data_IF_529764041198
#
_entry.id   IF_529764041198
#
_cell.length_a   1.000
_cell.length_b   1.000
_cell.length_c   1.000
_cell.angle_alpha   90.00
_cell.angle_beta   90.00
_cell.angle_gamma   90.00
#
_symmetry.space_group_name_H-M   'P 1'
#
loop_
_entity.id
_entity.type
_entity.pdbx_description
1 polymer ?
#
# COMPACT_ATOMS: atom_id res chain seq x y z
N UNK A 1 -28.32 60.36 27.24
CA UNK A 1 -29.38 59.30 26.76
C UNK A 1 -28.72 58.33 26.29
N UNK A 2 -27.70 57.26 27.16
CA UNK A 2 -28.76 55.36 27.14
C UNK A 2 -28.38 54.84 26.63
N UNK A 3 -27.14 54.05 26.99
CA UNK A 3 -27.17 53.09 27.86
C UNK A 3 -28.16 51.57 27.00
N UNK A 4 -26.70 50.72 26.52
CA UNK A 4 -27.44 49.38 26.27
C UNK A 4 -28.90 48.24 27.01
N UNK A 5 -29.33 47.50 25.91
CA UNK A 5 -30.15 46.63 26.61
C UNK A 5 -29.45 44.69 26.81
N UNK A 6 -29.26 45.05 28.10
CA UNK A 6 -28.79 43.37 28.14
C UNK A 6 -29.96 42.52 27.66
N UNK A 7 -29.62 41.01 26.72
CA UNK A 7 -30.30 40.15 26.65
C UNK A 7 -29.86 39.27 27.21
N UNK A 8 -30.56 38.85 28.16
CA UNK A 8 -30.30 37.43 28.94
C UNK A 8 -30.79 36.14 28.59
N UNK A 9 -30.40 34.99 28.07
CA UNK A 9 -31.18 33.77 27.45
C UNK A 9 -30.53 32.92 28.19
N UNK A 10 -31.72 32.19 29.10
CA UNK A 10 -31.47 31.18 30.17
C UNK A 10 -31.38 29.85 29.71
N UNK A 11 -30.08 29.44 30.38
CA UNK A 11 -29.74 27.74 30.36
C UNK A 11 -30.45 26.87 30.78
N UNK A 12 -30.79 25.93 29.35
CA UNK A 12 -31.97 25.49 29.90
C UNK A 12 -31.72 24.17 31.10
N UNK A 13 -32.16 23.57 31.97
CA UNK A 13 -32.07 22.53 32.68
C UNK A 13 -31.69 21.44 32.27
N UNK A 14 -30.32 21.00 32.54
CA UNK A 14 -29.88 19.87 32.45
C UNK A 14 -30.65 18.64 32.98
N UNK A 15 -30.74 17.23 32.36
CA UNK A 15 -31.74 16.26 33.45
C UNK A 15 -29.99 15.59 33.82
N UNK A 16 -30.67 14.98 35.07
CA UNK A 16 -29.43 13.78 35.52
C UNK A 16 -29.91 12.45 35.57
N UNK A 17 -29.42 11.46 36.06
CA UNK A 17 -28.27 10.65 34.99
C UNK A 17 -28.37 9.90 34.53
N UNK A 18 -27.67 9.55 33.23
CA UNK A 18 -27.09 7.84 33.13
C UNK A 18 -25.48 8.08 33.20
N UNK A 19 -24.82 7.86 34.69
CA UNK A 19 -23.25 7.58 34.57
C UNK A 19 -23.08 6.09 33.68
N UNK A 20 -22.41 6.18 32.34
CA UNK A 20 -22.15 4.98 32.07
C UNK A 20 -20.83 4.83 33.21
N UNK A 21 -20.38 3.85 33.87
CA UNK A 21 -19.74 3.33 34.62
C UNK A 21 -18.64 3.89 34.35
N UNK A 22 -17.82 4.41 35.01
CA UNK A 22 -16.04 4.89 34.80
C UNK A 22 -15.20 3.97 34.71
N UNK A 23 -15.47 2.67 35.42
CA UNK A 23 -14.75 2.10 34.91
C UNK A 23 -15.32 0.71 34.07
N UNK A 24 -16.29 0.71 33.03
CA UNK A 24 -16.53 0.12 31.71
C UNK A 24 -16.01 0.94 30.79
N UNK A 25 -15.80 1.90 31.36
CA UNK A 25 -15.09 3.20 29.77
C UNK A 25 -13.65 3.18 29.78
N UNK A 26 -12.91 3.15 31.42
CA UNK A 26 -11.69 2.79 31.51
C UNK A 26 -11.16 1.23 31.48
N UNK A 27 -12.19 0.12 31.53
CA UNK A 27 -11.11 -1.27 31.22
C UNK A 27 -11.77 -1.25 29.77
N UNK A 28 -12.72 -0.77 29.44
CA UNK A 28 -13.05 -0.60 27.75
C UNK A 28 -11.64 -0.45 26.59
N UNK A 29 -10.97 1.08 27.13
CA UNK A 29 -10.22 1.95 27.00
C UNK A 29 -8.91 1.08 26.93
N UNK A 30 -8.40 0.40 27.92
CA UNK A 30 -7.46 -0.20 28.84
C UNK A 30 -7.03 -1.40 28.07
N UNK A 31 -8.27 -2.04 27.47
CA UNK A 31 -8.53 -3.40 26.93
C UNK A 31 -8.00 -3.18 25.36
N UNK A 32 -8.41 -2.50 25.01
CA UNK A 32 -7.98 -1.45 23.61
C UNK A 32 -6.77 -1.32 23.63
N UNK A 33 -6.09 -0.44 23.89
CA UNK A 33 -5.15 0.02 24.10
C UNK A 33 -3.86 -1.54 24.13
N UNK A 34 -4.18 -2.21 24.88
CA UNK A 34 -3.53 -3.23 25.26
C UNK A 34 -3.46 -4.07 24.12
N UNK A 35 -4.71 -4.63 23.22
CA UNK A 35 -4.54 -5.09 22.03
C UNK A 35 -3.94 -4.71 20.87
N UNK A 36 -4.15 -3.02 21.07
CA UNK A 36 -3.40 -2.25 19.78
C UNK A 36 -2.16 -2.56 20.34
N UNK A 37 -1.38 -2.21 21.45
CA UNK A 37 -0.04 -2.91 21.93
C UNK A 37 0.43 -4.27 21.56
N UNK A 38 -0.54 -5.31 21.29
CA UNK A 38 0.30 -6.68 21.43
C UNK A 38 -0.35 -6.83 19.59
N UNK A 39 -0.99 -6.09 18.65
CA UNK A 39 -0.97 -6.36 17.43
C UNK A 39 0.60 -5.56 16.84
N UNK A 40 0.60 -4.25 17.96
CA UNK A 40 2.19 -3.63 17.23
C UNK A 40 3.00 -4.41 17.71
N UNK A 41 3.12 -5.20 18.81
CA UNK A 41 4.54 -6.21 18.86
C UNK A 41 4.72 -7.51 18.02
N UNK A 42 3.13 -8.37 17.43
CA UNK A 42 3.25 -8.49 16.78
C UNK A 42 3.30 -8.46 14.80
N UNK A 43 3.52 -7.16 14.68
CA UNK A 43 3.75 -6.61 13.42
C UNK A 43 6.05 -6.37 13.24
N UNK A 44 6.13 -5.69 15.26
CA UNK A 44 7.50 -5.89 14.79
C UNK A 44 8.19 -7.42 14.83
N UNK A 45 7.55 -8.52 15.45
CA UNK A 45 7.69 -9.69 15.41
C UNK A 45 7.94 -10.26 14.04
N UNK A 46 6.67 -9.94 13.49
CA UNK A 46 6.52 -10.28 11.50
C UNK A 46 7.76 -9.57 10.92
N UNK A 47 7.89 -8.86 10.89
CA UNK A 47 9.17 -7.36 9.92
C UNK A 47 10.43 -8.31 10.88
N UNK A 48 10.71 -8.69 11.65
CA UNK A 48 11.64 -8.87 12.60
C UNK A 48 12.19 -10.30 11.80
N UNK A 49 11.16 -11.25 11.76
CA UNK A 49 11.16 -12.64 11.38
C UNK A 49 11.32 -12.47 10.05
N UNK A 50 10.94 -11.69 9.00
CA UNK A 50 10.75 -11.42 8.25
C UNK A 50 12.17 -10.92 6.97
N UNK A 51 12.97 -9.81 7.47
CA UNK A 51 14.02 -9.16 7.28
C UNK A 51 15.32 -10.61 7.60
N UNK A 52 14.83 -11.35 8.57
CA UNK A 52 15.74 -12.57 9.08
C UNK A 52 15.61 -13.28 7.92
N UNK A 53 14.48 -13.95 8.12
CA UNK A 53 14.37 -15.02 6.92
C UNK A 53 14.69 -14.98 5.21
N UNK A 54 14.08 -13.56 5.08
CA UNK A 54 14.31 -13.14 3.63
C UNK A 54 15.22 -12.65 2.98
N UNK A 55 16.26 -12.17 3.96
CA UNK A 55 17.42 -11.13 3.53
C UNK A 55 18.99 -11.57 4.04
N UNK A 56 18.71 -12.48 5.11
CA UNK A 56 20.03 -12.90 6.15
C UNK A 56 19.93 -14.81 5.54
N UNK A 57 19.13 -15.22 6.05
CA UNK A 57 18.90 -16.92 5.99
C UNK A 57 19.00 -17.13 5.06
N UNK A 58 19.86 -18.17 4.28
CA UNK A 58 20.13 -19.18 3.28
C UNK A 58 18.51 -20.03 2.76
N UNK A 59 18.00 -20.11 3.80
CA UNK A 59 16.45 -20.87 3.94
C UNK A 59 15.75 -21.06 2.77
N UNK A 60 15.31 -19.28 2.38
CA UNK A 60 14.24 -18.82 1.23
C UNK A 60 14.85 -19.05 0.31
N UNK A 61 13.92 -19.41 -0.77
CA UNK A 61 14.72 -19.85 -2.12
C UNK A 61 15.38 -18.47 -2.81
N UNK A 62 16.35 -18.70 -3.82
CA UNK A 62 17.67 -17.67 -4.15
C UNK A 62 18.42 -17.28 -2.87
N UNK A 63 19.38 -16.62 -3.78
CA UNK A 63 20.66 -15.98 -2.88
C UNK A 63 20.25 -15.33 -2.39
N UNK A 64 20.58 -15.18 -0.82
CA UNK A 64 20.87 -14.31 0.24
C UNK A 64 21.01 -12.50 -0.32
N UNK A 65 20.90 -12.20 0.16
CA UNK A 65 21.53 -10.00 0.03
C UNK A 65 23.00 -10.40 -0.11
N UNK A 66 23.46 -11.21 1.03
CA UNK A 66 24.93 -11.13 0.96
C UNK A 66 25.79 -11.84 0.01
N UNK A 67 25.43 -13.09 -0.80
CA UNK A 67 25.53 -13.61 -2.26
C UNK A 67 25.01 -13.63 -3.04
N UNK A 68 24.52 -12.36 -3.47
CA UNK A 68 23.42 -12.09 -4.41
C UNK A 68 24.42 -12.41 -6.04
N UNK A 69 24.41 -13.25 -6.94
CA UNK A 69 24.84 -13.35 -8.21
C UNK A 69 24.53 -12.60 -8.95
N UNK A 70 25.30 -11.98 -10.26
CA UNK A 70 25.23 -11.14 -11.00
C UNK A 70 24.39 -11.44 -11.47
N UNK A 71 23.94 -12.41 -12.16
CA UNK A 71 22.09 -12.87 -12.57
C UNK A 71 20.96 -12.68 -11.92
N UNK A 72 21.09 -12.50 -10.87
CA UNK A 72 19.87 -11.87 -10.08
C UNK A 72 19.90 -10.45 -10.50
N UNK A 73 20.98 -9.56 -10.01
CA UNK A 73 21.09 -8.40 -10.33
C UNK A 73 20.52 -8.22 -11.72
N UNK A 74 21.48 -8.53 -12.36
CA UNK A 74 21.13 -8.31 -14.01
C UNK A 74 19.51 -8.42 -14.28
N UNK A 75 18.84 -9.41 -13.86
CA UNK A 75 17.40 -9.67 -13.86
C UNK A 75 16.58 -8.70 -13.19
N UNK A 76 16.90 -7.99 -12.29
CA UNK A 76 16.25 -6.90 -11.36
C UNK A 76 16.20 -5.86 -12.15
N UNK A 77 17.84 -5.52 -12.85
CA UNK A 77 17.87 -4.11 -13.42
C UNK A 77 16.79 -4.66 -14.66
N UNK A 78 16.94 -5.47 -15.38
CA UNK A 78 16.01 -5.58 -16.67
C UNK A 78 14.81 -5.59 -16.23
N UNK A 79 14.01 -6.17 -15.49
CA UNK A 79 12.51 -5.62 -15.00
C UNK A 79 12.46 -4.17 -14.56
N UNK A 80 13.34 -3.87 -13.84
CA UNK A 80 13.48 -2.34 -13.49
C UNK A 80 13.69 -1.45 -15.13
N UNK A 81 13.91 -1.85 -15.74
CA UNK A 81 13.60 -0.82 -17.38
C UNK A 81 12.74 -1.36 -17.91
N UNK A 82 12.24 -2.29 -17.74
CA UNK A 82 10.49 -2.78 -17.98
C UNK A 82 9.70 -2.45 -17.34
N UNK A 83 9.82 -1.38 -16.36
CA UNK A 83 8.66 -0.70 -15.20
C UNK A 83 7.71 0.03 -16.28
N UNK A 84 6.71 -0.73 -15.34
CA UNK A 84 5.73 -0.02 -15.96
C UNK A 84 4.98 -0.69 -17.88
N UNK A 85 6.08 -2.15 -17.80
CA UNK A 85 5.90 -2.05 -19.26
C UNK A 85 6.18 -0.98 -20.17
N UNK A 86 6.66 0.10 -19.93
CA UNK A 86 6.65 1.39 -21.12
C UNK A 86 7.94 0.90 -22.12
N UNK A 87 8.93 0.19 -21.83
CA UNK A 87 9.91 0.50 -22.68
C UNK A 87 9.63 -0.67 -23.31
N UNK A 88 8.82 -2.00 -22.91
CA UNK A 88 8.68 -3.26 -24.11
C UNK A 88 7.43 -2.83 -25.26
N UNK A 89 6.53 -1.48 -25.00
CA UNK A 89 5.25 -0.93 -25.27
C UNK A 89 6.23 -0.15 -26.56
N UNK A 90 6.75 0.71 -26.28
CA UNK A 90 7.46 1.71 -26.71
C UNK A 90 8.39 0.88 -28.14
N UNK A 91 9.56 0.30 -27.55
CA UNK A 91 9.75 -1.04 -28.59
C UNK A 91 9.02 -1.45 -30.09
N UNK A 92 7.51 -2.05 -28.97
CA UNK A 92 7.14 -2.84 -30.22
C UNK A 92 6.19 -1.84 -31.27
N UNK A 93 6.26 -0.26 -30.76
CA UNK A 93 5.77 0.44 -32.17
C UNK A 93 7.08 1.32 -32.23
N UNK A 94 8.25 0.56 -32.80
CA UNK A 94 9.28 0.80 -33.52
C UNK A 94 9.82 2.38 -33.07
N UNK A 95 9.89 2.83 -31.57
CA UNK A 95 10.96 3.92 -31.28
C UNK A 95 11.78 3.20 -29.97
N UNK A 96 12.44 3.00 -31.09
CA UNK A 96 14.08 2.26 -30.13
C UNK A 96 15.21 3.27 -29.85
N UNK A 97 15.06 3.68 -29.05
CA UNK A 97 16.36 4.82 -27.91
C UNK A 97 16.92 4.13 -27.20
N UNK A 98 16.82 3.22 -26.40
CA UNK A 98 16.82 2.02 -26.13
C UNK A 98 16.16 0.31 -26.08
N UNK A 99 16.95 -0.47 -26.47
CA UNK A 99 16.39 -1.91 -26.74
C UNK A 99 15.84 -2.56 -24.94
N UNK A 100 14.80 -2.45 -25.26
CA UNK A 100 13.85 -3.42 -23.92
C UNK A 100 14.58 -4.50 -23.71
N UNK A 101 15.53 -5.07 -22.69
CA UNK A 101 15.54 -6.28 -22.51
C UNK A 101 14.49 -7.35 -22.21
N UNK A 102 14.83 -8.66 -22.64
CA UNK A 102 14.34 -9.91 -23.35
C UNK A 102 13.92 -10.74 -22.08
N UNK A 103 12.86 -10.27 -21.06
CA UNK A 103 12.58 -11.08 -20.34
C UNK A 103 11.52 -12.50 -20.30
N UNK A 104 11.40 -13.20 -19.34
CA UNK A 104 10.17 -14.05 -19.38
C UNK A 104 8.79 -13.34 -19.14
N UNK A 105 7.55 -13.05 -19.89
CA UNK A 105 6.96 -12.40 -20.04
C UNK A 105 5.81 -12.36 -18.49
N UNK A 106 6.22 -13.75 -17.64
CA UNK A 106 5.42 -13.85 -16.40
C UNK A 106 6.43 -13.20 -14.65
N UNK A 107 7.21 -13.16 -15.52
CA UNK A 107 8.64 -12.28 -14.45
C UNK A 107 8.21 -10.51 -14.71
N UNK A 108 7.85 -9.96 -15.82
CA UNK A 108 7.70 -9.05 -16.32
C UNK A 108 6.09 -8.94 -15.61
N UNK A 109 5.71 -9.65 -15.85
CA UNK A 109 3.96 -9.20 -15.53
C UNK A 109 3.64 -9.30 -13.87
N UNK A 110 4.61 -10.12 -13.39
CA UNK A 110 4.37 -10.21 -12.33
C UNK A 110 5.01 -8.87 -11.40
N UNK A 111 6.43 -8.80 -11.63
CA UNK A 111 6.66 -7.30 -11.08
C UNK A 111 5.97 -6.03 -11.21
N UNK A 112 5.77 -6.16 -12.16
CA UNK A 112 4.48 -4.68 -12.74
C UNK A 112 3.30 -5.11 -11.94
N UNK A 113 2.82 -6.06 -11.84
CA UNK A 113 1.75 -5.84 -11.17
C UNK A 113 2.09 -5.93 -9.56
N UNK A 114 2.81 -6.31 -8.82
CA UNK A 114 3.19 -6.00 -7.68
C UNK A 114 3.34 -3.84 -7.72
N UNK A 115 4.22 -3.65 -8.44
CA UNK A 115 4.55 -2.27 -8.48
C UNK A 115 3.37 -1.59 -8.48
N UNK A 116 2.82 -1.69 -9.42
CA UNK A 116 1.10 -0.91 -10.18
C UNK A 116 0.33 -0.91 -8.82
N UNK A 117 0.18 -2.26 -7.67
CA UNK A 117 -0.46 -2.10 -6.50
C UNK A 117 0.00 -0.94 -5.42
N UNK A 118 1.73 -1.60 -5.54
CA UNK A 118 2.31 -0.86 -4.67
C UNK A 118 2.25 1.00 -4.81
N UNK A 119 2.21 1.37 -6.12
CA UNK A 119 1.99 2.58 -6.96
C UNK A 119 0.54 3.40 -6.38
N UNK A 120 -0.67 2.49 -5.72
CA UNK A 120 -1.61 2.83 -5.79
C UNK A 120 -1.79 3.00 -3.89
N UNK A 121 -0.68 2.64 -3.23
CA UNK A 121 -0.88 2.85 -1.91
C UNK A 121 -0.04 4.10 -1.69
N UNK A 122 0.47 4.36 -2.25
CA UNK A 122 0.92 6.20 -2.32
C UNK A 122 0.04 7.02 -1.54
N UNK A 123 -1.58 7.30 -2.26
CA UNK A 123 -2.45 7.98 -2.29
C UNK A 123 -3.26 7.51 -0.62
N UNK A 124 -3.12 6.02 -0.51
CA UNK A 124 -3.76 5.22 0.69
C UNK A 124 -3.05 6.06 1.81
N UNK A 125 -1.38 5.85 1.31
CA UNK A 125 -0.39 6.12 2.56
C UNK A 125 -0.68 8.00 3.10
N UNK A 126 -1.01 8.35 1.77
CA UNK A 126 -0.95 10.18 2.14
C UNK A 126 -2.13 10.38 2.73
N UNK A 127 -3.24 9.67 2.66
CA UNK A 127 -4.65 10.07 3.41
C UNK A 127 -4.89 9.31 4.75
N UNK A 128 -3.96 8.63 5.25
CA UNK A 128 -4.09 7.74 6.14
C UNK A 128 -4.33 9.05 7.85
N UNK A 129 -5.53 8.71 8.27
CA UNK A 129 -6.24 8.90 9.54
C UNK A 129 -4.62 8.88 10.69
N UNK A 130 -4.05 7.96 10.58
CA UNK A 130 -3.17 7.80 11.14
C UNK A 130 -1.80 8.06 11.08
N UNK A 131 -1.65 8.81 10.10
CA UNK A 131 0.34 9.16 9.07
C UNK A 131 0.56 10.10 9.74
N UNK A 132 0.25 11.27 11.12
CA UNK A 132 0.99 11.98 11.49
C UNK A 132 1.69 10.96 12.93
N UNK A 133 1.56 9.94 12.71
CA UNK A 133 2.30 9.15 14.09
C UNK A 133 3.55 8.63 13.40
N UNK A 134 3.85 8.35 12.12
CA UNK A 134 5.15 8.56 11.51
C UNK A 134 5.65 9.62 11.28
N UNK A 135 6.90 9.54 12.27
CA UNK A 135 7.52 11.08 12.05
C UNK A 135 8.46 11.35 10.79
N UNK A 136 8.90 10.18 9.85
CA UNK A 136 9.86 10.17 9.25
C UNK A 136 8.95 10.45 7.83
N UNK A 137 9.90 11.03 6.83
CA UNK A 137 8.85 11.41 5.51
C UNK A 137 7.98 9.68 4.77
N UNK A 138 7.04 10.59 4.31
CA UNK A 138 6.29 9.30 3.96
C UNK A 138 6.46 9.16 2.44
N UNK A 139 6.91 10.45 1.82
CA UNK A 139 7.73 10.10 0.21
C UNK A 139 9.03 9.59 0.05
N UNK A 140 10.09 9.62 1.31
CA UNK A 140 10.59 8.64 1.21
C UNK A 140 10.21 7.33 1.68
N UNK A 141 9.40 6.95 2.64
CA UNK A 141 8.56 5.17 2.99
C UNK A 141 8.13 5.22 1.47
N UNK A 142 7.52 5.91 0.91
CA UNK A 142 6.96 5.16 -0.45
C UNK A 142 7.65 5.55 -1.49
N UNK A 143 8.90 5.72 -1.41
CA UNK A 143 9.84 5.96 -2.49
C UNK A 143 10.73 4.94 -2.23
N UNK A 144 11.00 4.64 -0.74
CA UNK A 144 11.78 3.01 -1.18
C UNK A 144 11.38 1.45 -0.57
N UNK A 145 9.73 1.89 -0.77
CA UNK A 145 8.15 0.76 -0.80
C UNK A 145 8.07 0.49 -2.26
N UNK A 146 8.67 1.45 -3.04
CA UNK A 146 9.04 1.36 -4.74
C UNK A 146 9.77 0.44 -5.09
N UNK A 147 10.61 -0.24 -4.12
CA UNK A 147 11.77 -0.83 -4.82
C UNK A 147 11.72 -1.84 -3.70
N UNK A 148 11.47 -2.14 -2.47
CA UNK A 148 11.62 -3.19 -1.43
C UNK A 148 10.25 -2.70 -0.39
N UNK A 149 8.97 -3.04 -1.21
CA UNK A 149 7.78 -2.95 -1.07
C UNK A 149 6.98 -3.79 0.42
N UNK A 150 7.59 -4.72 0.87
CA UNK A 150 6.98 -5.45 2.06
C UNK A 150 7.75 -5.00 3.27
N UNK A 151 9.11 -4.73 3.22
CA UNK A 151 9.86 -4.43 4.36
C UNK A 151 9.75 -2.78 5.04
N UNK A 152 8.88 -1.63 4.19
CA UNK A 152 8.44 -0.96 4.45
C UNK A 152 6.98 -0.50 4.99
N UNK A 153 6.35 -1.19 4.60
CA UNK A 153 5.01 -1.17 4.88
C UNK A 153 4.40 -1.82 5.89
N UNK A 154 5.61 -3.26 6.64
CA UNK A 154 4.80 -3.61 7.84
C UNK A 154 5.12 -2.85 9.07
N UNK A 155 6.68 -2.37 9.16
CA UNK A 155 6.72 -1.00 10.31
C UNK A 155 6.10 0.17 10.24
N UNK A 156 5.69 0.96 9.05
CA UNK A 156 4.31 1.89 8.75
C UNK A 156 3.32 1.30 9.75
N UNK A 157 2.65 -0.19 9.57
CA UNK A 157 1.80 -0.79 10.12
C UNK A 157 1.94 -0.61 11.22
N UNK A 158 3.03 -0.72 11.88
CA UNK A 158 3.40 -0.91 13.01
C UNK A 158 3.71 0.54 14.07
N UNK A 159 3.95 1.41 13.50
CA UNK A 159 4.19 2.78 13.93
C UNK A 159 2.88 3.54 14.20
N UNK A 160 1.89 3.25 13.11
CA UNK A 160 0.84 3.89 13.30
C UNK A 160 -0.11 3.65 14.77
N UNK A 161 0.33 2.59 14.89
CA UNK A 161 -0.39 2.34 16.07
C UNK A 161 0.06 2.72 17.44
N UNK A 162 1.12 3.73 17.18
CA UNK A 162 1.32 4.87 18.23
C UNK A 162 0.72 5.47 19.13
N UNK A 163 0.92 5.73 20.58
CA UNK A 163 0.01 7.12 21.01
C UNK A 163 -0.15 8.07 20.07
N UNK A 164 -1.05 8.77 20.05
CA UNK A 164 -0.74 10.20 19.71
C UNK A 164 -0.18 11.03 20.51
N UNK A 165 0.89 11.91 19.39
CA UNK A 165 1.30 12.63 20.43
C UNK A 165 0.49 13.28 21.05
N UNK A 166 0.84 13.83 22.50
CA UNK A 166 -0.47 15.17 23.45
C UNK A 166 0.20 16.66 22.77
N UNK A 167 0.93 17.11 22.18
CA UNK A 167 0.98 18.12 21.26
C UNK A 167 0.27 17.60 19.84
N UNK A 168 -0.59 17.40 19.12
CA UNK A 168 -0.86 16.94 18.14
C UNK A 168 -0.90 18.56 17.20
N UNK A 169 -0.05 18.71 16.43
CA UNK A 169 -0.24 19.77 15.13
C UNK A 169 -0.11 19.19 13.92
N UNK A 170 -1.30 19.42 13.28
CA UNK A 170 -1.46 18.36 11.76
C UNK A 170 -0.29 18.72 11.10
N UNK A 171 0.31 18.24 10.80
CA UNK A 171 1.40 18.06 9.97
C UNK A 171 0.93 18.40 8.33
N UNK A 172 1.86 19.57 7.76
CA UNK A 172 1.69 19.69 6.63
C UNK A 172 2.40 18.62 5.70
N UNK A 173 1.41 18.29 4.79
CA UNK A 173 1.01 17.24 3.53
C UNK A 173 2.47 17.93 2.87
N UNK A 174 3.48 16.97 2.51
CA UNK A 174 4.04 17.59 1.47
C UNK A 174 4.03 17.69 -0.18
N UNK A 175 4.80 18.42 -1.29
CA UNK A 175 4.38 18.62 -2.51
C UNK A 175 3.69 17.01 -3.30
N UNK A 176 4.30 16.04 -3.05
CA UNK A 176 4.48 14.80 -3.66
C UNK A 176 2.60 14.58 -2.79
N UNK A 177 2.96 13.98 -1.97
CA UNK A 177 1.52 14.41 -1.11
C UNK A 177 0.47 14.72 -1.74
N UNK A 178 0.57 15.88 -1.94
CA UNK A 178 -0.64 16.44 -2.84
C UNK A 178 -1.03 16.76 -4.27
N UNK A 179 -0.09 15.77 -4.55
CA UNK A 179 -0.10 15.69 -6.21
C UNK A 179 -1.02 14.09 -6.25
N UNK A 180 -0.13 13.65 -5.51
CA UNK A 180 -0.76 12.19 -5.34
C UNK A 180 -2.39 11.57 -4.95
N UNK A 181 -2.28 12.53 -4.01
CA UNK A 181 -3.67 12.93 -3.15
C UNK A 181 -4.88 13.24 -3.94
N UNK A 182 -4.48 14.40 -4.91
CA UNK A 182 -5.57 15.59 -5.25
C UNK A 182 -5.73 14.77 -6.74
N UNK A 183 -4.39 14.10 -7.38
CA UNK A 183 -4.50 13.21 -8.46
C UNK A 183 -4.96 11.44 -8.42
N UNK A 184 -5.69 11.24 -7.30
CA UNK A 184 -5.97 10.12 -6.68
C UNK A 184 -6.59 9.01 -7.64
N UNK A 185 -7.90 9.32 -7.85
CA UNK A 185 -8.61 9.10 -9.58
C UNK A 185 -7.77 8.48 -10.07
N UNK A 186 -6.93 9.50 -10.75
CA UNK A 186 -6.19 9.12 -11.96
C UNK A 186 -4.62 8.10 -11.33
N UNK A 187 -4.02 8.55 -10.25
CA UNK A 187 -3.07 7.07 -9.29
C UNK A 187 -3.80 5.71 -9.35
N UNK A 188 -4.89 5.81 -8.85
CA UNK A 188 -5.59 4.19 -8.74
C UNK A 188 -5.95 3.94 -10.50
N UNK A 189 -6.38 4.66 -11.46
CA UNK A 189 -6.74 4.19 -12.73
C UNK A 189 -5.34 4.20 -13.81
N UNK A 190 -4.53 4.39 -13.31
CA UNK A 190 -2.84 3.99 -13.64
C UNK A 190 -2.05 2.89 -13.46
N UNK A 191 -2.68 2.93 -12.05
CA UNK A 191 -2.01 1.33 -11.18
C UNK A 191 -2.51 0.28 -11.18
N UNK A 192 -4.18 0.52 -11.22
CA UNK A 192 -5.07 -0.61 -11.94
C UNK A 192 -4.87 -1.12 -12.91
N UNK A 193 -5.10 -0.24 -14.19
CA UNK A 193 -4.23 -0.44 -15.44
C UNK A 193 -3.30 -1.15 -15.72
N UNK A 194 -2.20 -0.37 -14.81
CA UNK A 194 -0.71 -1.45 -15.02
C UNK A 194 -1.14 -2.88 -14.43
N UNK A 195 -1.55 -2.85 -13.36
CA UNK A 195 -2.08 -3.95 -12.74
C UNK A 195 -2.77 -5.37 -13.56
N UNK A 196 -3.86 -4.96 -14.41
CA UNK A 196 -4.29 -5.45 -15.77
C UNK A 196 -3.38 -5.82 -16.60
N UNK A 197 -2.66 -4.77 -16.97
CA UNK A 197 -1.91 -5.17 -18.28
C UNK A 197 -0.63 -6.16 -18.11
N UNK A 198 -0.65 -6.03 -16.73
CA UNK A 198 0.53 -6.70 -16.25
C UNK A 198 0.46 -8.08 -16.23
N UNK A 199 -1.44 -8.68 -15.42
CA UNK A 199 -1.84 -9.81 -16.15
C UNK A 199 -1.70 -10.18 -17.29
N UNK A 200 -2.24 -9.62 -18.62
CA UNK A 200 -2.88 -9.38 -20.18
C UNK A 200 -1.15 -9.87 -20.62
N UNK A 201 0.12 -9.31 -20.17
CA UNK A 201 1.21 -9.60 -20.65
C UNK A 201 1.98 -10.52 -19.86
N UNK A 202 1.51 -11.01 -18.58
CA UNK A 202 2.19 -12.53 -18.56
C UNK A 202 1.15 -13.72 -19.13
N UNK A 203 0.43 -13.30 -19.45
CA UNK A 203 -0.61 -14.17 -20.44
C UNK A 203 -0.69 -14.68 -22.14
N UNK A 204 -0.44 -13.20 -22.18
CA UNK A 204 -0.07 -13.32 -23.63
C UNK A 204 1.04 -12.26 -24.51
N UNK A 205 1.56 -11.36 -23.56
CA UNK A 205 2.96 -11.13 -23.56
C UNK A 205 3.47 -11.95 -24.52
N UNK A 206 4.39 -11.40 -26.11
CA UNK A 206 5.30 -11.97 -26.64
C UNK A 206 4.57 -13.11 -26.82
N UNK A 207 3.82 -13.49 -27.89
CA UNK A 207 3.11 -14.84 -28.14
C UNK A 207 3.85 -15.57 -29.05
N UNK A 208 4.88 -14.37 -30.15
CA UNK A 208 5.35 -15.02 -30.82
C UNK A 208 7.09 -14.92 -30.82
N UNK A 209 7.06 -14.92 -29.54
CA UNK A 209 8.36 -15.34 -28.71
C UNK A 209 8.23 -16.65 -28.23
N UNK A 210 9.42 -17.82 -28.35
CA UNK A 210 9.75 -18.80 -27.63
C UNK A 210 9.92 -19.13 -26.67
N UNK A 211 8.55 -18.32 -25.83
CA UNK A 211 8.62 -18.41 -24.57
C UNK A 211 7.11 -19.56 -24.15
N UNK A 212 6.56 -20.31 -25.23
CA UNK A 212 5.45 -21.63 -25.09
C UNK A 212 4.52 -21.00 -24.52
N UNK A 213 3.39 -22.24 -24.66
CA UNK A 213 1.61 -22.37 -24.48
C UNK A 213 1.94 -21.15 -22.65
N UNK A 214 0.57 -21.48 -22.92
CA UNK A 214 0.03 -20.51 -21.22
C UNK A 214 0.36 -21.63 -19.92
N UNK A 215 0.81 -23.03 -19.95
CA UNK A 215 0.51 -23.87 -19.26
C UNK A 215 2.15 -23.85 -19.32
N UNK A 216 3.23 -23.96 -19.83
CA UNK A 216 4.48 -23.61 -19.88
C UNK A 216 5.04 -22.69 -19.44
N UNK A 217 4.16 -21.34 -19.49
CA UNK A 217 4.37 -20.34 -18.50
C UNK A 217 4.05 -20.13 -17.05
N UNK A 218 3.26 -21.07 -16.76
CA UNK A 218 1.93 -21.48 -15.43
C UNK A 218 3.91 -22.11 -14.68
N UNK A 219 4.44 -23.36 -15.41
CA UNK A 219 5.38 -24.15 -15.13
C UNK A 219 6.66 -22.88 -14.68
N UNK A 220 6.95 -22.44 -15.56
CA UNK A 220 7.83 -21.47 -15.25
C UNK A 220 7.60 -20.47 -14.58
N UNK A 221 6.79 -19.51 -13.79
CA UNK A 221 6.21 -18.86 -12.66
C UNK A 221 6.54 -19.71 -11.74
N UNK A 222 6.19 -21.10 -11.37
CA UNK A 222 6.33 -21.86 -10.23
C UNK A 222 8.01 -22.11 -10.39
N UNK A 223 8.35 -22.48 -11.11
CA UNK A 223 9.90 -22.67 -11.08
C UNK A 223 10.48 -21.20 -10.55
N UNK A 224 10.34 -20.22 -11.26
CA UNK A 224 10.79 -18.78 -10.76
C UNK A 224 10.74 -18.41 -9.44
N UNK A 225 9.10 -18.44 -9.13
CA UNK A 225 8.47 -18.61 -7.45
C UNK A 225 9.71 -19.28 -6.63
N UNK A 226 9.73 -20.44 -6.71
CA UNK A 226 10.98 -21.44 -5.85
C UNK A 226 12.50 -21.23 -6.15
N UNK A 227 12.81 -20.34 -7.18
CA UNK A 227 14.41 -20.65 -7.40
C UNK A 227 14.69 -18.98 -6.73
N UNK A 228 14.08 -18.31 -7.21
CA UNK A 228 14.42 -16.60 -7.57
C UNK A 228 14.28 -15.82 -6.09
N UNK A 229 14.93 -15.47 -5.32
CA UNK A 229 14.55 -14.67 -4.07
C UNK A 229 13.50 -13.44 -4.03
N UNK A 230 14.37 -13.12 -5.34
CA UNK A 230 12.94 -11.31 -5.89
C UNK A 230 11.75 -12.17 -5.63
N UNK A 231 11.09 -13.25 -6.82
CA UNK A 231 10.18 -13.60 -7.29
C UNK A 231 9.32 -13.85 -5.66
N UNK A 232 9.99 -14.95 -4.78
CA UNK A 232 9.60 -15.23 -3.64
C UNK A 232 8.81 -13.87 -2.68
N UNK A 233 9.74 -12.89 -2.84
CA UNK A 233 9.97 -12.06 -2.03
C UNK A 233 8.31 -10.87 -3.00
N UNK A 234 8.05 -10.92 -3.94
CA UNK A 234 6.88 -10.22 -4.90
C UNK A 234 5.27 -11.72 -4.28
N UNK A 235 5.48 -12.78 -3.92
CA UNK A 235 4.32 -13.73 -2.86
C UNK A 235 4.25 -12.60 -1.91
N UNK A 236 5.10 -12.90 -0.52
CA UNK A 236 5.22 -11.98 0.33
C UNK A 236 4.39 -10.31 0.19
N UNK A 237 4.80 -9.93 -0.83
CA UNK A 237 3.85 -8.25 -0.93
C UNK A 237 2.70 -8.85 -1.28
N UNK A 238 2.42 -9.24 -2.13
CA UNK A 238 0.96 -9.88 -2.16
C UNK A 238 0.37 -9.93 -1.26
N UNK A 239 0.54 -11.19 -0.59
CA UNK A 239 0.12 -11.44 0.54
C UNK A 239 -0.53 -10.34 1.73
N UNK A 240 0.97 -9.36 1.70
CA UNK A 240 0.97 -8.07 2.88
C UNK A 240 -0.16 -7.80 2.16
N UNK A 241 -0.17 -6.66 0.78
CA UNK A 241 -1.13 -6.09 0.36
C UNK A 241 -2.42 -6.71 0.55
N UNK A 242 -3.05 -8.20 0.50
CA UNK A 242 -4.29 -8.70 0.60
C UNK A 242 -4.56 -8.41 1.74
N UNK A 243 -3.79 -8.16 2.95
CA UNK A 243 -4.01 -8.05 4.24
C UNK A 243 -4.36 -6.47 4.79
N UNK A 244 -3.25 -5.71 4.52
CA UNK A 244 -3.07 -4.04 4.60
C UNK A 244 -4.28 -3.33 3.97
N UNK A 245 -3.96 -3.66 2.92
CA UNK A 245 -5.52 -3.18 1.49
C UNK A 245 -6.54 -2.75 2.47
N UNK A 246 -7.09 -3.87 2.68
CA UNK A 246 -8.60 -3.92 3.73
C UNK A 246 -8.69 -3.43 5.30
N UNK A 247 -7.58 -3.14 5.76
CA UNK A 247 -7.10 -2.69 7.13
C UNK A 247 -7.46 -1.60 6.65
N UNK A 248 -6.26 -0.42 6.34
CA UNK A 248 -6.04 0.93 5.75
C UNK A 248 -7.43 1.57 5.15
N UNK A 249 -7.85 0.90 4.52
CA UNK A 249 -9.18 1.33 3.19
C UNK A 249 -10.01 1.47 4.74
N UNK A 250 -10.21 0.27 5.44
CA UNK A 250 -11.17 0.44 6.36
C UNK A 250 -11.18 1.41 7.52
N UNK A 251 -9.95 1.92 7.95
CA UNK A 251 -9.93 2.80 8.69
C UNK A 251 -9.85 4.09 8.18
N UNK A 252 -10.19 4.42 7.29
CA UNK A 252 -9.97 5.56 6.66
C UNK A 252 -11.29 5.69 5.66
N UNK A 253 -12.66 4.83 5.80
CA UNK A 253 -13.55 5.18 5.24
C UNK A 253 -13.98 6.48 5.04
N UNK A 254 -13.88 7.19 6.19
CA UNK A 254 -14.31 8.62 6.65
C UNK A 254 -13.59 9.89 5.28
N UNK A 255 -12.47 9.14 4.63
CA UNK A 255 -12.20 10.36 3.44
C UNK A 255 -13.11 9.43 2.38
N UNK A 256 -13.89 8.91 2.19
CA UNK A 256 -14.60 8.37 1.26
C UNK A 256 -15.56 9.61 1.16
N UNK A 257 -16.68 9.16 -0.37
CA UNK A 257 -18.04 9.96 -0.45
C UNK A 257 -18.92 9.21 0.15
N UNK A 258 -19.80 10.03 1.04
CA UNK A 258 -20.45 9.52 2.01
C UNK A 258 -21.86 8.53 1.35
N UNK A 259 -22.24 8.76 0.30
CA UNK A 259 -23.19 8.32 -0.97
C UNK A 259 -22.07 6.32 -1.06
N UNK A 260 -21.10 6.41 -1.06
CA UNK A 260 -20.00 5.26 -1.58
C UNK A 260 -19.57 4.34 -0.15
N UNK A 261 -19.68 4.51 0.90
CA UNK A 261 -18.71 4.22 1.96
C UNK A 261 -19.16 2.64 2.33
N UNK A 262 -20.62 2.38 2.05
CA UNK A 262 -20.82 1.06 2.08
C UNK A 262 -20.45 0.14 1.13
N UNK A 263 -20.32 0.51 -0.10
CA UNK A 263 -19.70 0.19 -1.02
C UNK A 263 -18.47 -0.48 -1.50
N UNK A 264 -17.27 0.62 -0.66
CA UNK A 264 -15.55 0.58 -0.01
C UNK A 264 -15.34 -0.37 0.83
N UNK A 265 -16.64 -0.57 1.84
CA UNK A 265 -16.42 -1.09 2.81
C UNK A 265 -16.63 -2.94 2.55
N UNK A 266 -17.26 -3.22 1.03
CA UNK A 266 -17.53 -4.27 0.51
C UNK A 266 -16.08 -4.70 -0.37
N UNK A 267 -15.78 -3.54 -0.82
CA UNK A 267 -14.38 -4.02 -2.22
C UNK A 267 -13.42 -3.64 -1.45
N UNK A 268 -13.46 -3.26 -0.60
CA UNK A 268 -11.82 -3.46 -0.06
C UNK A 268 -10.86 -4.11 0.40
N UNK A 269 -12.07 -5.84 0.47
CA UNK A 269 -11.17 -6.90 0.68
C UNK A 269 -10.84 -7.56 -0.60
N UNK A 270 -11.36 -6.78 -2.22
CA UNK A 270 -11.14 -7.58 -3.56
C UNK A 270 -9.79 -6.72 -3.73
N UNK A 271 -8.76 -7.48 -4.15
CA UNK A 271 -7.07 -7.38 -4.26
C UNK A 271 -7.25 -6.50 -5.34
N UNK A 272 -6.59 -5.05 -5.64
CA UNK A 272 -6.24 -4.00 -6.27
C UNK A 272 -7.73 -3.33 -6.60
N UNK A 273 -8.66 -4.10 -6.98
CA UNK A 273 -10.21 -3.46 -6.99
C UNK A 273 -10.55 -2.72 -5.97
N UNK A 274 -10.35 -3.42 -4.98
CA UNK A 274 -10.72 -2.15 -3.90
C UNK A 274 -9.78 -1.11 -3.82
N UNK A 275 -8.73 -1.20 -4.03
CA UNK A 275 -7.81 0.35 -3.67
C UNK A 275 -8.16 1.43 -4.73
N UNK A 276 -8.33 0.55 -6.15
CA UNK A 276 -8.95 0.91 -7.16
C UNK A 276 -10.36 2.17 -7.23
N UNK A 277 -11.26 1.26 -6.34
CA UNK A 277 -12.57 1.98 -6.16
C UNK A 277 -12.13 3.00 -5.19
N UNK A 278 -11.19 2.81 -3.90
CA UNK A 278 -11.43 3.49 -2.87
C UNK A 278 -10.62 4.81 -3.53
N UNK A 279 -9.85 5.18 -4.41
CA UNK A 279 -9.12 5.75 -4.87
C UNK A 279 -9.97 7.22 -5.70
N UNK A 280 -11.00 6.22 -6.49
CA UNK A 280 -11.77 6.93 -7.44
C UNK A 280 -12.98 7.27 -6.48
N UNK A 281 -13.15 7.28 -5.22
CA UNK A 281 -14.07 8.26 -4.47
C UNK A 281 -13.63 8.60 -3.07
N UNK A 282 -12.81 8.99 -3.44
CA UNK A 282 -11.30 10.08 -2.11
C UNK A 282 -12.50 10.79 -2.55
N UNK A 283 -12.29 11.32 -1.13
CA UNK A 283 -12.88 12.85 -1.19
C UNK A 283 -11.89 13.87 -0.46
N UNK A 284 -10.95 14.49 -0.37
CA UNK A 284 -10.88 15.18 0.33
C UNK A 284 -11.12 16.63 0.38
N UNK A 285 -12.22 17.30 0.39
CA UNK A 285 -12.88 18.32 0.07
C UNK A 285 -13.10 18.53 1.90
N UNK A 286 -13.21 18.21 2.58
CA UNK A 286 -13.68 17.94 4.32
C UNK A 286 -12.32 18.50 4.84
N UNK A 287 -10.78 18.79 4.52
CA UNK A 287 -9.64 18.76 4.93
C UNK A 287 -9.08 20.43 4.36
N UNK A 288 -9.88 21.39 4.05
CA UNK A 288 -9.63 22.94 4.21
C UNK A 288 -10.64 24.09 4.53
#
# INVERSE_FOLDING_TARGET
>A
MSKTPNFLCYATRRKPPIEPDTNTISSAEEGNDNARKVVQVILWVVEGVYILWLFLLPYAPGDPVWAISSETVNSLIGLSLNFFLILPFINSVGIRLIDAPVLHPMSEGLFNFVIGWTFMFAPLLFTDCKRDRYRWSLDVLWGFQMFLTNTFLIPYMAIRLNEADSSYTPRKRSQLGTIMTNGAPIVGLIGGAACLISVLWALFGRIDGNFGSIADRCEFLVSYLLSERLAYAFIWDICLYIIFQPWLIGENLQNVQKSKVDLINYFRFVPVVGLVAYLLCLNLDEEL
#
